data_IF_895904421042
#
_entry.id   IF_895904421042
#
_cell.length_a   1.000
_cell.length_b   1.000
_cell.length_c   1.000
_cell.angle_alpha   90.00
_cell.angle_beta   90.00
_cell.angle_gamma   90.00
#
_symmetry.space_group_name_H-M   'P 1'
#
loop_
_entity.id
_entity.type
_entity.pdbx_description
1 polymer ?
#
# COMPACT_ATOMS: atom_id res chain seq x y z
N UNK A 1 -4.59 12.98 3.08
CA UNK A 1 -5.14 13.19 1.78
C UNK A 1 -6.35 12.88 2.41
N UNK A 2 -7.56 12.89 1.98
CA UNK A 2 -8.49 12.46 2.30
C UNK A 2 -9.41 11.44 1.41
N UNK A 3 -10.32 10.62 1.28
CA UNK A 3 -11.08 9.54 1.03
C UNK A 3 -11.15 10.26 -0.74
N UNK A 4 -11.68 11.20 -0.35
CA UNK A 4 -11.92 11.83 -1.97
C UNK A 4 -10.69 12.01 -2.64
N UNK A 5 -9.55 12.64 -2.27
CA UNK A 5 -8.32 12.79 -2.94
C UNK A 5 -8.10 11.20 -3.63
N UNK A 6 -8.49 9.85 -2.66
CA UNK A 6 -7.61 8.48 -3.42
C UNK A 6 -8.65 8.01 -4.53
N UNK A 7 -10.03 8.39 -4.05
CA UNK A 7 -11.14 8.27 -5.26
C UNK A 7 -10.68 8.93 -6.74
N UNK A 8 -10.31 10.40 -6.18
CA UNK A 8 -9.92 11.18 -7.65
C UNK A 8 -8.71 10.34 -8.43
N UNK A 9 -8.10 9.75 -7.54
CA UNK A 9 -6.38 9.42 -8.23
C UNK A 9 -6.68 8.25 -8.15
N UNK A 10 -7.83 7.01 -8.40
CA UNK A 10 -7.94 6.08 -8.62
C UNK A 10 -7.71 4.90 -7.85
N UNK A 11 -7.59 5.12 -6.76
CA UNK A 11 -7.50 4.42 -5.63
C UNK A 11 -8.67 3.91 -5.09
N UNK A 12 -9.74 2.49 -5.24
CA UNK A 12 -10.55 1.79 -4.82
C UNK A 12 -10.49 1.75 -2.94
N UNK A 13 -10.89 2.87 -2.49
CA UNK A 13 -10.71 2.93 -1.29
C UNK A 13 -12.03 2.26 -0.68
N UNK A 14 -11.93 0.88 0.32
CA UNK A 14 -13.26 0.69 0.68
C UNK A 14 -13.89 2.03 1.88
N UNK A 15 -15.20 1.23 1.91
CA UNK A 15 -16.39 2.18 2.77
C UNK A 15 -15.99 1.90 4.09
N UNK A 16 -15.68 0.56 4.33
CA UNK A 16 -15.34 -0.24 5.84
C UNK A 16 -13.95 0.94 6.30
N UNK A 17 -13.22 1.27 5.58
CA UNK A 17 -12.17 2.51 5.96
C UNK A 17 -12.40 3.80 6.29
N UNK A 18 -12.57 4.63 7.76
CA UNK A 18 -12.80 5.73 7.61
C UNK A 18 -11.41 6.79 7.61
N UNK A 19 -12.06 8.03 7.59
CA UNK A 19 -10.96 9.34 7.50
C UNK A 19 -9.71 8.68 8.66
N UNK A 20 -10.02 8.38 10.08
CA UNK A 20 -9.18 8.30 11.29
C UNK A 20 -8.19 7.52 10.30
N UNK A 21 -8.70 6.09 10.15
CA UNK A 21 -7.81 5.66 9.53
C UNK A 21 -6.60 5.74 8.68
N UNK A 22 -7.11 6.41 7.25
CA UNK A 22 -6.59 6.52 6.29
C UNK A 22 -5.38 7.12 7.03
N UNK A 23 -5.43 8.56 8.01
CA UNK A 23 -4.36 9.43 8.30
C UNK A 23 -3.54 8.89 9.19
N UNK A 24 -4.22 7.78 9.84
CA UNK A 24 -3.38 6.81 10.59
C UNK A 24 -2.49 5.81 9.71
N UNK A 25 -2.59 5.31 9.05
CA UNK A 25 -2.12 4.62 8.30
C UNK A 25 -1.08 5.84 6.86
N UNK A 26 -1.68 6.62 6.85
CA UNK A 26 -0.04 7.62 6.27
C UNK A 26 1.09 8.25 7.07
N UNK A 27 0.23 8.80 8.24
CA UNK A 27 1.42 8.44 9.26
C UNK A 27 2.35 7.78 9.43
N UNK A 28 2.06 6.13 9.64
CA UNK A 28 2.52 5.03 9.45
C UNK A 28 3.40 4.87 8.69
N UNK A 29 2.82 4.90 7.68
CA UNK A 29 4.18 4.70 6.51
C UNK A 29 4.35 5.46 5.89
N UNK A 30 4.17 6.60 6.36
CA UNK A 30 5.34 8.35 6.14
C UNK A 30 6.55 7.87 7.30
N UNK A 31 6.42 7.20 8.42
CA UNK A 31 7.76 7.42 8.96
C UNK A 31 8.41 5.95 8.68
N UNK A 32 7.60 4.88 8.43
CA UNK A 32 8.54 3.80 8.26
C UNK A 32 9.36 3.29 6.77
N UNK A 33 8.47 4.22 6.05
CA UNK A 33 9.41 4.15 4.48
C UNK A 33 10.07 5.36 4.07
N UNK A 34 9.14 6.17 4.03
CA UNK A 34 9.46 7.48 3.33
C UNK A 34 10.58 7.99 3.93
N UNK A 35 10.40 8.83 4.85
CA UNK A 35 11.45 9.18 5.79
C UNK A 35 12.63 8.59 5.60
N UNK A 36 12.89 7.66 5.85
CA UNK A 36 14.41 6.42 5.68
C UNK A 36 14.66 6.71 4.45
N UNK A 37 14.18 6.85 3.16
CA UNK A 37 14.07 6.94 1.38
C UNK A 37 15.03 8.46 1.48
N UNK A 38 13.55 8.94 1.98
CA UNK A 38 14.06 10.59 1.63
C UNK A 38 15.25 11.50 2.56
N UNK A 39 15.20 11.03 3.87
CA UNK A 39 16.10 11.60 4.33
C UNK A 39 15.88 13.18 4.65
N UNK A 40 17.45 14.01 4.44
CA UNK A 40 16.94 15.32 3.94
C UNK A 40 16.88 15.91 2.90
N UNK A 41 17.12 15.06 1.49
CA UNK A 41 16.65 15.43 0.29
C UNK A 41 15.64 16.11 -0.15
N UNK A 42 15.25 17.14 -1.02
CA UNK A 42 14.04 17.81 -1.09
C UNK A 42 13.32 17.02 -2.66
N UNK A 43 12.09 16.31 -2.44
CA UNK A 43 11.65 15.62 -3.09
C UNK A 43 10.10 16.13 -3.26
N UNK A 44 10.11 16.38 -4.92
CA UNK A 44 8.38 16.91 -5.07
C UNK A 44 7.34 16.38 -4.68
N UNK A 45 6.57 17.54 -4.04
CA UNK A 45 5.74 17.19 -3.11
C UNK A 45 4.35 15.78 -4.15
N UNK A 46 4.21 15.80 -5.15
CA UNK A 46 3.62 14.76 -6.10
C UNK A 46 4.12 13.89 -5.84
N UNK A 47 5.41 13.26 -5.91
CA UNK A 47 6.00 12.22 -6.07
C UNK A 47 6.22 11.85 -4.15
N UNK A 48 6.15 12.95 -3.64
CA UNK A 48 5.95 12.05 -2.34
C UNK A 48 4.65 11.97 -1.78
N UNK A 49 3.18 12.53 -2.35
CA UNK A 49 2.21 12.21 -1.81
C UNK A 49 2.21 10.53 -2.62
N UNK A 50 1.96 10.48 -3.82
CA UNK A 50 1.92 9.19 -4.34
C UNK A 50 2.39 8.13 -4.14
N UNK A 51 3.35 8.26 -3.20
CA UNK A 51 4.85 6.98 -2.30
C UNK A 51 3.52 6.99 -1.51
N UNK A 52 3.38 7.88 -0.73
CA UNK A 52 2.50 7.73 0.61
C UNK A 52 1.29 7.18 0.46
N UNK A 53 0.68 7.28 -0.66
CA UNK A 53 -0.80 7.63 -1.31
C UNK A 53 -0.96 5.31 -1.26
N UNK A 54 0.34 4.81 -2.36
CA UNK A 54 0.22 3.92 -2.23
C UNK A 54 0.51 2.97 -1.00
N UNK A 55 2.03 3.03 -0.49
CA UNK A 55 1.81 2.66 0.61
C UNK A 55 0.76 2.33 1.46
N UNK A 56 -0.16 3.48 1.72
CA UNK A 56 -1.11 3.71 2.50
C UNK A 56 -2.26 2.67 2.31
N UNK A 57 -2.80 3.10 0.68
CA UNK A 57 -3.48 1.94 0.13
C UNK A 57 -3.11 0.72 0.11
N UNK A 58 -1.86 0.40 0.21
CA UNK A 58 -1.68 -1.20 0.25
C UNK A 58 -2.19 -1.76 1.80
N UNK A 59 -1.52 -1.56 2.63
CA UNK A 59 -1.69 -1.29 3.93
C UNK A 59 -3.11 -1.38 4.42
N UNK A 60 -4.30 -1.02 3.89
CA UNK A 60 -5.84 -0.39 4.45
C UNK A 60 -6.20 -1.72 3.22
N UNK A 61 -5.95 -2.15 1.76
CA UNK A 61 -6.35 -3.03 1.27
C UNK A 61 -5.84 -4.51 1.95
N UNK A 62 -4.96 -4.73 2.29
CA UNK A 62 -4.43 -5.72 3.03
C UNK A 62 -5.43 -6.01 4.23
N UNK A 63 -5.64 -5.11 5.14
CA UNK A 63 -6.56 -4.93 6.42
C UNK A 63 -7.77 -5.02 6.13
N UNK A 64 -8.22 -4.65 5.16
CA UNK A 64 -9.90 -4.58 4.62
C UNK A 64 -9.86 -6.32 3.75
N UNK A 65 -9.24 -6.64 3.21
CA UNK A 65 -9.17 -7.89 2.90
C UNK A 65 -9.16 -9.10 3.73
N UNK A 66 -8.48 -8.92 4.52
CA UNK A 66 -8.22 -9.78 5.63
C UNK A 66 -9.81 -10.12 6.98
N UNK A 67 -10.28 -8.85 6.65
CA UNK A 67 -11.27 -8.70 7.69
C UNK A 67 -12.86 -9.51 6.64
N UNK A 68 -12.75 -9.08 5.59
CA UNK A 68 -13.83 -9.48 4.70
C UNK A 68 -13.55 -10.75 4.61
N UNK A 69 -12.24 -11.54 4.55
CA UNK A 69 -12.09 -12.78 4.70
C UNK A 69 -12.72 -13.64 5.71
N UNK A 70 -12.53 -13.25 6.66
CA UNK A 70 -12.70 -13.64 8.16
C UNK A 70 -14.44 -13.96 7.91
N UNK A 71 -15.23 -13.03 7.44
CA UNK A 71 -16.26 -12.55 7.43
C UNK A 71 -16.91 -14.00 6.32
N UNK A 72 -16.16 -13.94 5.41
CA UNK A 72 -16.49 -15.27 4.36
C UNK A 72 -16.52 -16.42 4.48
N UNK A 73 -15.31 -16.57 5.92
CA UNK A 73 -15.26 -18.06 5.94
C UNK A 73 -16.03 -18.44 6.58
N UNK A 74 -16.92 -18.26 7.27
CA UNK A 74 -18.20 -18.93 7.93
C UNK A 74 -19.00 -19.24 7.22
N UNK A 75 -19.22 -19.17 5.88
CA UNK A 75 -20.09 -19.28 4.95
C UNK A 75 -20.26 -20.44 3.88
N UNK A 76 -19.25 -20.01 2.82
CA UNK A 76 -19.01 -21.08 2.06
C UNK A 76 -17.69 -21.05 1.19
N UNK A 77 -16.83 -20.51 1.84
CA UNK A 77 -15.37 -20.21 1.71
C UNK A 77 -14.89 -20.05 0.34
N UNK A 78 -14.42 -19.97 -0.68
CA UNK A 78 -13.43 -20.10 -1.45
C UNK A 78 -13.59 -19.01 -2.54
N UNK A 79 -13.05 -19.36 -3.38
CA UNK A 79 -12.56 -19.23 -4.36
C UNK A 79 -13.03 -18.04 -5.57
N UNK A 80 -13.59 -17.46 -6.34
CA UNK A 80 -13.46 -16.13 -7.71
C UNK A 80 -12.56 -15.12 -6.68
N UNK A 81 -14.06 -14.85 -5.41
CA UNK A 81 -13.66 -13.86 -4.83
C UNK A 81 -12.25 -13.75 -3.67
N UNK A 82 -11.53 -15.10 -3.62
CA UNK A 82 -9.56 -14.93 -2.95
C UNK A 82 -8.82 -14.56 -4.39
N UNK A 83 -9.14 -15.34 -5.72
CA UNK A 83 -8.48 -14.83 -6.65
C UNK A 83 -8.23 -12.94 -6.93
N UNK A 84 -9.68 -12.72 -6.82
CA UNK A 84 -10.00 -10.96 -6.92
C UNK A 84 -9.08 -10.71 -6.35
N UNK A 85 -9.18 -11.08 -5.03
CA UNK A 85 -8.78 -10.34 -4.19
C UNK A 85 -6.92 -9.87 -3.88
N UNK A 86 -6.35 -11.69 -4.23
CA UNK A 86 -5.25 -11.65 -4.35
C UNK A 86 -4.53 -10.35 -5.46
N UNK A 87 -5.45 -10.73 -6.93
CA UNK A 87 -4.88 -9.82 -8.00
C UNK A 87 -4.83 -8.48 -7.29
N UNK A 88 -6.08 -7.94 -6.61
CA UNK A 88 -5.86 -6.22 -6.12
C UNK A 88 -4.87 -6.30 -5.15
N UNK A 89 -4.33 -6.93 -4.38
CA UNK A 89 -3.24 -6.75 -3.92
C UNK A 89 -1.85 -6.70 -4.34
N UNK A 90 -1.96 -8.01 -5.43
CA UNK A 90 -0.49 -7.79 -6.33
C UNK A 90 -0.55 -6.44 -7.15
N UNK A 91 -1.57 -5.91 -7.59
CA UNK A 91 -1.64 -4.81 -8.26
C UNK A 91 -1.22 -3.78 -7.46
N UNK A 92 -1.62 -3.35 -5.92
CA UNK A 92 -1.73 -2.47 -4.85
C UNK A 92 0.28 -2.92 -4.62
N UNK A 93 0.86 -3.75 -4.73
CA UNK A 93 2.41 -4.23 -4.11
C UNK A 93 2.73 -3.89 -5.50
N UNK A 94 2.77 -3.95 -6.69
CA UNK A 94 3.51 -3.24 -7.94
C UNK A 94 3.49 -2.35 -7.81
N UNK A 95 2.51 -1.62 -7.96
CA UNK A 95 2.38 -0.19 -7.60
C UNK A 95 3.16 0.74 -6.61
N UNK A 96 3.61 -0.11 -5.14
CA UNK A 96 3.90 1.07 -4.26
C UNK A 96 5.47 0.45 -4.76
N UNK A 97 6.13 -0.71 -5.32
CA UNK A 97 7.70 -0.86 -6.29
C UNK A 97 7.53 -0.02 -6.64
N UNK A 98 6.64 0.64 -8.08
CA UNK A 98 7.21 1.39 -8.95
C UNK A 98 7.30 2.96 -8.55
N UNK A 99 6.40 3.18 -7.07
CA UNK A 99 6.15 4.47 -6.54
C UNK A 99 7.46 4.18 -5.60
N UNK A 100 8.41 3.35 -5.39
CA UNK A 100 9.29 3.22 -4.32
C UNK A 100 10.46 3.44 -4.98
N UNK A 101 10.35 3.00 -5.59
CA UNK A 101 11.51 3.16 -6.81
C UNK A 101 11.82 4.65 -7.35
N UNK A 102 10.75 5.03 -7.58
CA UNK A 102 10.53 6.46 -8.34
C UNK A 102 11.20 7.77 -7.27
N UNK A 103 10.68 7.66 -5.93
CA UNK A 103 11.27 8.44 -5.23
C UNK A 103 12.32 7.83 -4.53
N UNK A 104 13.00 6.81 -4.73
CA UNK A 104 14.74 6.60 -4.62
C UNK A 104 15.62 7.51 -5.68
N UNK A 105 14.57 7.56 -7.12
CA UNK A 105 15.15 8.12 -8.30
C UNK A 105 15.64 9.61 -7.87
N UNK A 106 14.25 9.76 -7.21
CA UNK A 106 14.45 11.51 -6.86
C UNK A 106 15.51 11.59 -5.79
N UNK A 107 15.82 10.91 -5.09
CA UNK A 107 16.62 10.85 -3.63
C UNK A 107 17.99 10.97 -4.18
N UNK A 108 18.28 10.25 -5.65
CA UNK A 108 19.92 10.59 -6.01
C UNK A 108 20.40 8.66 -5.15
N UNK A 109 19.78 7.85 -4.85
CA UNK A 109 19.81 6.99 -3.69
C UNK A 109 20.02 5.81 -4.74
N UNK A 110 20.57 4.67 -5.08
CA UNK A 110 20.47 3.54 -5.71
C UNK A 110 18.94 2.58 -5.41
N UNK A 111 18.58 2.60 -6.46
CA UNK A 111 17.43 1.89 -6.15
C UNK A 111 17.16 0.70 -5.87
N UNK A 112 18.06 -0.06 -6.31
CA UNK A 112 18.00 -1.22 -5.75
C UNK A 112 17.50 -2.12 -4.37
N UNK A 113 18.23 -1.02 -3.45
CA UNK A 113 18.61 -1.40 -1.95
C UNK A 113 16.89 -1.33 -1.40
N UNK A 114 16.54 -2.43 -1.15
CA UNK A 114 15.22 -2.83 -0.32
C UNK A 114 13.64 -2.24 -0.62
N UNK A 115 13.59 -2.50 -1.85
CA UNK A 115 12.53 -1.77 -2.85
C UNK A 115 11.22 -2.55 -2.75
N UNK A 116 12.25 -3.68 -3.35
CA UNK A 116 11.28 -4.54 -4.14
C UNK A 116 11.15 -5.44 -2.69
N UNK A 117 11.90 -5.80 -1.16
CA UNK A 117 12.00 -6.03 -0.15
C UNK A 117 10.77 -5.86 0.74
N UNK A 118 10.64 -4.58 0.79
CA UNK A 118 9.57 -3.66 0.99
C UNK A 118 7.90 -4.45 0.79
N UNK A 119 7.92 -4.49 -0.60
CA UNK A 119 6.64 -4.89 -0.99
C UNK A 119 6.55 -5.98 -0.84
N UNK A 120 7.28 -7.25 -0.65
CA UNK A 120 7.55 -9.00 -0.53
C UNK A 120 7.13 -8.80 0.74
N UNK A 121 7.86 -8.13 1.91
CA UNK A 121 7.55 -8.35 3.40
C UNK A 121 5.79 -8.14 3.28
N UNK A 122 5.27 -7.44 2.91
CA UNK A 122 3.80 -7.08 2.71
C UNK A 122 3.01 -8.40 2.46
N UNK A 123 3.51 -9.29 1.00
CA UNK A 123 3.09 -10.25 1.13
C UNK A 123 3.52 -11.20 1.68
N UNK A 124 4.45 -11.56 2.06
CA UNK A 124 4.73 -12.70 2.79
C UNK A 124 3.97 -12.92 4.20
N UNK A 125 4.23 -11.36 4.77
CA UNK A 125 3.50 -11.72 6.02
C UNK A 125 1.84 -12.13 6.24
N UNK A 126 1.37 -11.34 4.93
CA UNK A 126 -0.43 -11.88 4.22
C UNK A 126 -0.72 -12.46 3.68
N UNK A 127 0.38 -13.55 2.74
CA UNK A 127 0.19 -14.42 1.51
C UNK A 127 0.53 -15.17 1.75
N UNK A 128 1.98 -15.66 2.49
CA UNK A 128 2.44 -16.29 1.37
C UNK A 128 2.89 -17.39 2.43
N UNK A 129 2.35 -17.56 3.69
CA UNK A 129 2.26 -18.89 4.03
C UNK A 129 1.33 -19.70 3.06
N UNK A 130 1.04 -18.66 2.21
CA UNK A 130 0.06 -19.90 0.98
C UNK A 130 1.09 -20.70 0.65
#
# INVERSE_FOLDING_TARGET
MTRQWYQEHGFKMSSLIDETEIARAEVDVTAAYVVPIVGTAVVPQAVRENTIANLAFLLLLQRTTFLTRAGAKTKTGYNSQDAGDWARLQDAATSCHLALQTLRAQTGVNANANVTDICKIYFKTNFISL
#
